data_IF_530233094930
#
_entry.id   IF_530233094930
#
_cell.length_a   1.000
_cell.length_b   1.000
_cell.length_c   1.000
_cell.angle_alpha   90.00
_cell.angle_beta   90.00
_cell.angle_gamma   90.00
#
_symmetry.space_group_name_H-M   'P 1'
#
loop_
_entity.id
_entity.type
_entity.pdbx_description
1 polymer ?
#
# COMPACT_ATOMS: atom_id res chain seq x y z
N UNK A 1 51.17 -28.60 5.02
CA UNK A 1 50.11 -27.53 5.09
C UNK A 1 49.03 -27.13 6.64
N UNK A 2 49.47 -26.77 7.23
CA UNK A 2 48.52 -27.08 8.74
C UNK A 2 46.85 -26.05 8.57
N UNK A 3 46.21 -26.67 8.52
CA UNK A 3 44.26 -26.02 7.95
C UNK A 3 44.43 -24.65 9.50
N UNK A 4 43.71 -23.51 9.08
CA UNK A 4 44.26 -22.57 9.73
C UNK A 4 42.97 -22.55 11.12
N UNK A 5 43.37 -22.55 12.45
CA UNK A 5 41.68 -22.72 13.49
C UNK A 5 40.81 -21.98 13.06
N UNK A 6 39.65 -22.50 13.52
CA UNK A 6 38.32 -22.05 13.07
C UNK A 6 38.01 -20.71 13.84
N UNK A 7 37.71 -19.68 13.39
CA UNK A 7 37.30 -18.46 13.91
C UNK A 7 36.00 -18.34 14.45
N UNK A 8 36.01 -18.13 15.85
CA UNK A 8 34.42 -18.85 16.58
C UNK A 8 34.29 -16.94 16.47
N UNK A 9 32.93 -16.42 15.58
CA UNK A 9 32.28 -15.20 15.65
C UNK A 9 31.08 -15.27 16.61
N UNK A 10 31.49 -14.18 17.87
CA UNK A 10 29.98 -13.80 18.89
C UNK A 10 29.39 -12.92 18.11
N UNK A 11 28.16 -13.38 17.68
CA UNK A 11 27.23 -12.27 16.97
C UNK A 11 26.20 -11.84 17.87
N UNK A 12 27.08 -10.09 18.21
CA UNK A 12 26.89 -9.01 19.55
C UNK A 12 25.36 -8.47 19.11
N UNK A 13 25.07 -8.56 17.79
CA UNK A 13 23.84 -7.36 16.68
C UNK A 13 22.81 -8.17 17.03
N UNK A 14 22.32 -9.08 18.16
CA UNK A 14 21.16 -9.70 17.74
C UNK A 14 19.70 -9.03 18.05
N UNK A 15 19.63 -8.21 19.08
CA UNK A 15 18.53 -6.85 18.82
C UNK A 15 18.34 -6.35 17.87
N UNK A 16 19.81 -5.50 17.50
CA UNK A 16 19.66 -4.82 16.02
C UNK A 16 18.88 -5.67 14.96
N UNK A 17 19.51 -6.57 14.79
CA UNK A 17 18.98 -7.79 14.10
C UNK A 17 17.49 -7.51 13.42
N UNK A 18 16.88 -8.04 14.88
CA UNK A 18 15.79 -8.30 15.45
C UNK A 18 15.01 -7.01 15.35
N UNK A 19 15.23 -5.82 15.79
CA UNK A 19 14.71 -4.82 15.30
C UNK A 19 14.47 -4.56 13.73
N UNK A 20 15.68 -5.21 13.03
CA UNK A 20 15.19 -4.90 11.58
C UNK A 20 14.75 -5.58 10.72
N UNK A 21 14.33 -7.14 11.15
CA UNK A 21 13.52 -7.98 10.50
C UNK A 21 11.99 -7.11 11.09
N UNK A 22 11.44 -7.01 12.33
CA UNK A 22 9.90 -6.13 12.63
C UNK A 22 10.38 -4.76 11.61
N UNK A 23 10.83 -4.15 11.29
CA UNK A 23 10.87 -2.93 10.78
C UNK A 23 10.76 -2.82 9.35
N UNK A 24 10.90 -4.21 8.54
CA UNK A 24 11.13 -4.81 7.62
C UNK A 24 9.28 -5.22 7.13
N UNK A 25 8.63 -5.45 7.90
CA UNK A 25 7.23 -5.62 8.13
C UNK A 25 6.48 -4.09 8.17
N UNK A 26 7.15 -3.40 8.64
CA UNK A 26 6.26 -1.69 8.94
C UNK A 26 5.89 -1.41 8.25
N UNK A 27 4.38 -1.14 7.70
CA UNK A 27 3.83 -0.53 6.23
C UNK A 27 3.42 0.29 6.95
N UNK A 28 3.95 1.76 6.43
CA UNK A 28 3.23 3.05 6.53
C UNK A 28 2.36 3.30 5.19
N UNK A 29 1.22 3.91 5.74
CA UNK A 29 0.53 4.30 4.40
C UNK A 29 -0.09 5.73 4.37
N UNK A 30 0.01 6.75 3.22
CA UNK A 30 0.04 7.98 3.30
C UNK A 30 -0.83 8.05 2.40
N UNK A 31 -2.06 8.82 2.36
CA UNK A 31 -2.99 9.50 1.53
C UNK A 31 -2.69 10.88 0.88
N UNK A 32 -1.79 11.45 0.04
CA UNK A 32 -1.98 13.07 -0.56
C UNK A 32 -3.40 13.66 -0.72
N UNK A 33 -3.47 14.49 0.71
CA UNK A 33 -4.66 15.54 0.55
C UNK A 33 -4.72 16.26 -0.91
N UNK A 34 -3.99 16.59 -1.71
CA UNK A 34 -3.92 17.17 -3.06
C UNK A 34 -5.09 16.13 -3.84
N UNK A 35 -4.78 14.83 -3.64
CA UNK A 35 -5.15 13.62 -4.82
C UNK A 35 -7.05 14.01 -4.61
N UNK A 36 -7.11 14.18 -5.68
CA UNK A 36 -8.79 14.43 -5.99
C UNK A 36 -9.69 13.30 -5.89
N UNK A 37 -10.06 13.24 -4.89
CA UNK A 37 -11.04 12.23 -4.59
C UNK A 37 -12.51 11.82 -4.92
N UNK A 38 -12.79 13.47 -4.69
CA UNK A 38 -13.77 13.43 -5.78
C UNK A 38 -14.03 13.61 -7.09
N UNK A 39 -14.97 12.79 -7.81
CA UNK A 39 -15.42 12.97 -8.79
C UNK A 39 -15.92 14.24 -9.97
N UNK A 40 -15.48 15.24 -10.50
CA UNK A 40 -15.44 16.67 -11.11
C UNK A 40 -17.34 16.20 -11.71
N UNK A 41 -17.83 17.08 -11.75
CA UNK A 41 -19.23 17.20 -11.77
C UNK A 41 -19.33 17.88 -13.25
N UNK A 42 -19.98 16.33 -14.12
CA UNK A 42 -20.23 16.36 -15.38
C UNK A 42 -21.24 16.38 -16.19
N UNK A 43 -21.65 18.12 -16.40
CA UNK A 43 -23.03 18.61 -16.68
C UNK A 43 -23.92 17.75 -17.71
N UNK A 44 -23.59 16.23 -17.68
CA UNK A 44 -24.18 15.35 -18.17
C UNK A 44 -25.76 15.05 -17.82
N UNK A 45 -27.14 14.58 -18.64
CA UNK A 45 -28.13 13.92 -17.93
C UNK A 45 -27.75 12.32 -17.56
N UNK A 46 -28.23 12.90 -16.24
CA UNK A 46 -28.04 10.90 -15.75
C UNK A 46 -26.87 11.31 -14.25
N UNK A 47 -26.99 10.12 -13.03
CA UNK A 47 -26.10 10.23 -12.38
C UNK A 47 -24.74 10.10 -12.25
N UNK A 48 -24.62 11.52 -11.65
CA UNK A 48 -22.77 11.99 -12.00
C UNK A 48 -22.21 10.71 -10.74
N UNK A 49 -21.31 10.21 -11.26
CA UNK A 49 -19.50 10.47 -10.64
C UNK A 49 -19.82 10.52 -9.15
N UNK A 50 -19.63 10.41 -7.96
CA UNK A 50 -19.23 10.92 -6.86
C UNK A 50 -17.83 10.61 -6.26
N UNK A 51 -17.23 9.83 -7.24
CA UNK A 51 -15.71 9.46 -6.70
C UNK A 51 -14.96 9.45 -8.17
N UNK A 52 -13.99 10.07 -7.98
CA UNK A 52 -13.22 9.55 -8.79
C UNK A 52 -12.01 8.64 -9.75
N UNK A 53 -12.27 8.46 -10.70
CA UNK A 53 -11.35 6.93 -10.73
C UNK A 53 -9.93 6.56 -10.08
N UNK A 54 -9.53 7.80 -9.44
CA UNK A 54 -8.11 7.67 -8.82
C UNK A 54 -8.71 6.73 -7.09
N UNK A 55 -9.72 7.32 -7.04
CA UNK A 55 -10.12 7.26 -5.55
C UNK A 55 -10.32 5.93 -5.51
N UNK A 56 -11.44 5.20 -6.44
CA UNK A 56 -11.96 3.43 -6.72
C UNK A 56 -10.61 2.69 -7.12
N UNK A 57 -9.10 2.94 -7.73
CA UNK A 57 -8.25 2.43 -8.03
C UNK A 57 -7.62 2.54 -6.72
N UNK A 58 -7.39 3.51 -6.23
CA UNK A 58 -6.60 3.36 -4.50
C UNK A 58 -7.31 2.61 -3.61
N UNK A 59 -9.00 2.52 -3.71
CA UNK A 59 -8.93 1.38 -2.78
C UNK A 59 -9.24 -0.50 -3.28
N UNK A 60 -8.84 -0.46 -4.76
CA UNK A 60 -8.95 -1.53 -5.09
C UNK A 60 -7.24 -2.42 -4.89
N UNK A 61 -6.18 -1.06 -4.81
CA UNK A 61 -5.15 -1.65 -4.92
C UNK A 61 -5.01 -1.98 -3.46
N UNK A 62 -5.59 -1.36 -2.56
CA UNK A 62 -5.55 -1.56 -1.44
C UNK A 62 -5.99 -3.09 -0.94
N UNK A 63 -7.57 -3.31 -1.43
CA UNK A 63 -7.86 -4.23 -1.90
C UNK A 63 -7.08 -5.64 -2.11
N UNK A 64 -5.96 -5.50 -3.06
CA UNK A 64 -5.48 -6.68 -4.08
C UNK A 64 -3.96 -6.66 -3.10
N UNK A 65 -3.62 -5.81 -2.29
CA UNK A 65 -2.21 -5.90 -2.29
C UNK A 65 -2.08 -6.69 -0.43
N UNK A 66 -3.53 -6.05 0.48
CA UNK A 66 -4.04 -6.98 1.59
C UNK A 66 -4.83 -7.84 1.39
N UNK A 67 -5.06 -8.47 0.39
CA UNK A 67 -6.34 -9.98 0.03
C UNK A 67 -7.80 -9.77 0.48
N UNK A 68 -8.05 -8.65 0.56
CA UNK A 68 -9.28 -8.11 1.64
C UNK A 68 -10.30 -8.78 0.37
N UNK A 69 -11.71 -8.68 0.88
CA UNK A 69 -13.13 -8.28 0.40
C UNK A 69 -13.13 -7.14 0.10
N UNK A 70 -14.38 -7.09 -0.82
CA UNK A 70 -14.94 -5.74 -1.18
C UNK A 70 -14.82 -4.95 0.24
N UNK A 71 -16.27 -5.52 1.17
CA UNK A 71 -16.57 -5.04 2.28
C UNK A 71 -15.63 -4.97 3.30
N UNK A 72 -14.33 -5.30 3.30
CA UNK A 72 -13.66 -5.42 4.46
C UNK A 72 -12.54 -3.77 3.90
N UNK A 73 -12.12 -3.79 2.29
CA UNK A 73 -11.83 -2.68 2.22
C UNK A 73 -12.57 -1.15 2.52
N UNK A 74 -14.28 -1.15 2.46
CA UNK A 74 -14.71 -0.24 3.12
C UNK A 74 -13.88 0.38 3.79
N UNK A 75 -14.28 -0.58 5.07
CA UNK A 75 -13.99 -0.49 6.67
C UNK A 75 -12.72 0.13 6.86
N UNK A 76 -11.63 -0.40 5.72
CA UNK A 76 -10.20 -0.36 6.15
C UNK A 76 -9.74 0.86 5.29
N UNK A 77 -10.52 1.24 4.17
CA UNK A 77 -10.06 3.08 3.49
C UNK A 77 -10.89 3.78 4.85
N UNK A 78 -11.99 3.35 5.17
CA UNK A 78 -12.67 4.33 5.98
C UNK A 78 -11.49 4.71 7.14
N UNK A 79 -11.32 3.77 7.81
CA UNK A 79 -10.27 3.87 8.74
C UNK A 79 -8.68 4.74 8.50
N UNK A 80 -8.55 4.65 7.41
CA UNK A 80 -7.46 5.47 6.90
C UNK A 80 -7.44 6.63 6.74
N UNK A 81 -8.54 7.16 6.02
CA UNK A 81 -8.83 8.47 5.98
C UNK A 81 -8.89 9.33 7.40
N UNK A 82 -9.44 8.57 8.54
CA UNK A 82 -9.69 9.38 9.25
C UNK A 82 -8.68 9.58 10.33
N UNK A 83 -7.80 8.13 9.82
CA UNK A 83 -6.03 8.35 10.78
C UNK A 83 -5.25 9.36 10.22
N UNK A 84 -5.53 9.59 8.44
CA UNK A 84 -4.92 10.58 7.98
C UNK A 84 -5.30 11.90 8.10
N UNK A 85 -6.60 12.30 8.94
CA UNK A 85 -7.17 13.44 8.86
C UNK A 85 -7.94 14.37 8.48
N UNK A 86 -8.59 12.92 7.07
CA UNK A 86 -9.16 13.48 5.59
C UNK A 86 -10.47 13.67 5.74
N UNK A 87 -11.28 14.97 5.36
CA UNK A 87 -12.10 14.89 4.87
C UNK A 87 -13.47 13.82 3.82
N UNK A 88 -12.27 13.04 3.44
CA UNK A 88 -12.74 12.40 2.76
C UNK A 88 -14.16 11.30 3.30
N UNK A 89 -15.52 10.67 2.03
CA UNK A 89 -15.76 9.72 2.32
C UNK A 89 -14.97 8.49 1.76
N UNK A 90 -14.89 7.14 2.15
CA UNK A 90 -14.78 6.43 1.76
C UNK A 90 -15.73 5.41 1.19
N UNK A 91 -15.80 5.13 -0.11
CA UNK A 91 -17.04 4.64 -1.28
C UNK A 91 -17.03 3.10 -0.73
N UNK A 92 -18.69 3.41 -1.09
CA UNK A 92 -18.96 2.23 -0.76
C UNK A 92 -18.86 0.48 -1.42
N UNK A 93 -19.39 -0.41 -0.62
CA UNK A 93 -19.00 -1.39 -1.56
C UNK A 93 -20.28 -1.55 -3.02
N UNK A 94 -20.92 -1.11 -3.14
CA UNK A 94 -21.74 -0.91 -4.32
C UNK A 94 -21.13 -0.41 -4.93
N UNK A 95 -20.65 0.67 -4.90
CA UNK A 95 -19.92 1.66 -6.01
C UNK A 95 -18.66 0.76 -5.82
N UNK A 96 -17.49 0.46 -5.42
CA UNK A 96 -16.65 -0.64 -5.71
C UNK A 96 -16.80 -1.76 -6.17
N UNK A 97 -17.99 -2.73 -6.12
CA UNK A 97 -18.71 -3.41 -6.96
C UNK A 97 -18.85 -3.54 -8.66
N UNK A 98 -19.48 -2.02 -8.53
CA UNK A 98 -19.73 -1.94 -9.97
C UNK A 98 -18.92 -1.03 -10.82
N UNK A 99 -18.10 -0.37 -10.06
CA UNK A 99 -16.71 0.31 -10.44
C UNK A 99 -15.35 -0.58 -11.02
N UNK A 100 -15.11 -1.35 -10.24
CA UNK A 100 -14.22 -2.34 -10.89
C UNK A 100 -14.29 -3.30 -12.18
N UNK A 101 -15.59 -3.14 -12.53
CA UNK A 101 -15.56 -3.93 -13.84
C UNK A 101 -15.19 -2.71 -15.64
N UNK A 102 -14.98 -1.74 -14.87
CA UNK A 102 -14.80 -0.41 -15.64
C UNK A 102 -13.31 -0.01 -15.29
N UNK A 103 -13.00 -0.04 -14.12
CA UNK A 103 -11.10 0.36 -13.97
C UNK A 103 -10.22 -0.56 -13.90
N UNK A 104 -8.91 -0.53 -14.56
CA UNK A 104 -7.71 -0.97 -14.74
C UNK A 104 -7.12 -0.79 -13.88
N UNK A 105 -6.35 -2.02 -12.89
CA UNK A 105 -5.68 -1.48 -11.82
C UNK A 105 -4.32 -1.48 -12.29
N UNK A 106 -3.98 0.38 -12.84
CA UNK A 106 -2.59 0.28 -12.99
C UNK A 106 -1.83 0.17 -11.87
N UNK A 107 -0.54 -0.63 -11.34
CA UNK A 107 0.59 -0.53 -10.25
C UNK A 107 1.64 -0.03 -10.74
N UNK A 108 1.61 1.11 -11.11
CA UNK A 108 2.98 1.79 -11.30
C UNK A 108 4.03 2.19 -9.98
N UNK A 109 5.01 1.21 -10.56
CA UNK A 109 6.33 1.37 -10.28
C UNK A 109 6.86 2.35 -9.90
N UNK A 110 7.10 2.77 -9.08
CA UNK A 110 7.95 4.05 -9.65
C UNK A 110 9.68 3.87 -9.10
N UNK A 111 10.82 3.94 -9.89
CA UNK A 111 11.91 3.08 -9.81
C UNK A 111 12.76 4.81 -8.78
N UNK A 112 13.05 4.08 -7.64
CA UNK A 112 13.95 5.03 -6.56
C UNK A 112 15.26 5.83 -7.52
N UNK A 113 15.15 6.80 -7.41
CA UNK A 113 16.62 7.38 -7.87
C UNK A 113 17.96 7.20 -7.59
N UNK A 114 17.61 6.17 -6.17
CA UNK A 114 18.89 5.42 -5.45
C UNK A 114 19.08 4.58 -6.11
N UNK A 115 20.51 4.24 -5.34
CA UNK A 115 20.78 2.84 -6.04
C UNK A 115 20.17 1.71 -5.73
N UNK A 116 19.59 0.62 -5.87
CA UNK A 116 18.94 -0.81 -5.47
C UNK A 116 20.41 -1.28 -5.08
N UNK A 117 20.52 -1.24 -3.75
CA UNK A 117 21.73 -2.16 -2.65
C UNK A 117 21.06 -3.59 -2.87
N UNK A 118 21.10 -4.44 -3.99
CA UNK A 118 20.93 -5.76 -3.32
C UNK A 118 22.13 -7.11 -2.58
N UNK A 119 21.01 -6.85 -0.97
CA UNK A 119 22.20 -7.40 -0.39
C UNK A 119 21.44 -9.18 -0.69
N UNK A 120 22.19 -10.36 -0.95
CA UNK A 120 21.39 -11.39 -1.11
C UNK A 120 22.46 -11.96 0.18
N UNK A 121 21.81 -12.18 1.02
CA UNK A 121 21.84 -13.00 2.43
C UNK A 121 21.38 -14.44 2.58
N UNK A 122 22.54 -15.77 2.84
CA UNK A 122 22.17 -16.98 2.10
C UNK A 122 21.54 -17.61 3.26
N UNK A 123 20.17 -17.03 3.78
CA UNK A 123 19.83 -17.56 5.19
C UNK A 123 18.45 -17.01 4.81
N UNK A 124 17.59 -17.64 3.95
CA UNK A 124 16.51 -17.94 4.11
C UNK A 124 15.53 -16.91 3.30
#
# INVERSE_FOLDING_TARGET
>A
MNKPASKIYRTTNWSSYNRALINRGNISIWLDPKTQWYAQSQGKQGRNQTYSDTAIQCCLMIKLLFRLSLRMVTGFVQSLIKLSGLDWTAPDYSTLCRRQKHIDIAISYQKSSDGLHLLVDSTG
#
